data_IF_776866885619
#
_entry.id   IF_776866885619
#
_cell.length_a   1.000
_cell.length_b   1.000
_cell.length_c   1.000
_cell.angle_alpha   90.00
_cell.angle_beta   90.00
_cell.angle_gamma   90.00
#
_symmetry.space_group_name_H-M   'P 1'
#
loop_
_entity.id
_entity.type
_entity.pdbx_description
1 polymer ?
#
# COMPACT_ATOMS: atom_id res chain seq x y z
N UNK A 1 -5.09 -7.90 26.74
CA UNK A 1 -4.13 -7.47 26.10
C UNK A 1 -3.31 -6.10 26.91
N UNK A 2 -1.89 -6.20 26.85
CA UNK A 2 -0.69 -5.27 27.89
C UNK A 2 -0.88 -4.38 27.10
N UNK A 3 -0.57 -3.26 27.28
CA UNK A 3 -0.49 -1.84 27.00
C UNK A 3 0.86 -2.17 25.95
N UNK A 4 1.80 -2.75 25.84
CA UNK A 4 2.31 -2.47 24.80
C UNK A 4 2.11 -3.23 23.94
N UNK A 5 0.95 -4.24 23.66
CA UNK A 5 0.54 -4.52 22.77
C UNK A 5 -0.41 -3.77 21.66
N UNK A 6 -1.53 -3.14 22.62
CA UNK A 6 -2.00 -2.15 21.52
C UNK A 6 -1.26 -0.90 21.30
N UNK A 7 0.10 -0.99 22.06
CA UNK A 7 1.00 0.41 21.42
C UNK A 7 1.74 -0.13 20.37
N UNK A 8 1.86 -1.59 19.85
CA UNK A 8 2.20 -1.98 18.77
C UNK A 8 1.44 -2.07 17.58
N UNK A 9 -0.44 -2.04 18.35
CA UNK A 9 -1.10 -2.20 17.51
C UNK A 9 -1.47 -0.77 16.39
N UNK A 10 -1.50 -0.23 17.55
CA UNK A 10 -1.76 1.30 16.83
C UNK A 10 -0.62 2.15 15.87
N UNK A 11 0.25 1.72 16.45
CA UNK A 11 2.01 2.17 15.53
C UNK A 11 2.02 1.32 14.17
N UNK A 12 1.18 -0.06 14.21
CA UNK A 12 1.13 -0.39 12.49
C UNK A 12 -0.28 -0.10 12.17
N UNK A 13 -1.31 0.66 12.73
CA UNK A 13 -2.49 1.23 11.73
C UNK A 13 -1.90 2.44 11.61
N UNK A 14 -1.29 3.31 12.23
CA UNK A 14 -0.29 4.48 11.79
C UNK A 14 0.23 4.43 10.46
N UNK A 15 0.71 3.62 10.49
CA UNK A 15 1.95 3.22 9.74
C UNK A 15 1.58 2.53 8.12
N UNK A 16 0.50 1.67 8.41
CA UNK A 16 -0.90 1.35 7.35
C UNK A 16 -1.33 2.31 6.61
N UNK A 17 -1.61 3.69 7.49
CA UNK A 17 -2.27 4.82 7.06
C UNK A 17 -1.27 5.99 6.38
N UNK A 18 0.17 6.02 6.55
CA UNK A 18 0.90 6.76 6.18
C UNK A 18 1.47 6.01 4.98
N UNK A 19 1.42 4.46 4.95
CA UNK A 19 2.60 3.72 3.53
C UNK A 19 1.76 2.88 3.33
N UNK A 20 1.54 2.68 1.76
CA UNK A 20 0.80 1.78 1.37
C UNK A 20 1.30 0.67 1.13
N UNK A 21 2.89 0.32 1.03
CA UNK A 21 3.21 -0.68 1.29
C UNK A 21 2.61 -1.63 3.25
N UNK A 22 2.33 -0.73 3.86
CA UNK A 22 2.20 -1.72 5.15
C UNK A 22 0.99 -1.48 5.23
N UNK A 23 0.25 -0.67 4.67
CA UNK A 23 -1.43 -1.06 4.09
C UNK A 23 -1.43 -2.65 3.88
N UNK A 24 -1.00 -2.88 2.62
CA UNK A 24 -1.13 -4.02 1.94
C UNK A 24 -0.63 -5.23 3.01
N UNK A 25 0.49 -4.85 3.18
CA UNK A 25 1.34 -6.40 4.51
C UNK A 25 0.67 -6.15 6.01
N UNK A 26 -0.28 -4.47 6.07
CA UNK A 26 -1.13 -5.22 7.44
C UNK A 26 -2.60 -6.31 7.00
N UNK A 27 -2.85 -6.04 5.64
CA UNK A 27 -3.98 -6.97 5.44
C UNK A 27 -4.19 -8.16 4.57
N UNK A 28 -2.74 -8.44 4.10
CA UNK A 28 -2.33 -10.10 3.62
C UNK A 28 -1.01 -9.69 3.71
N UNK A 29 -0.51 -10.53 4.69
CA UNK A 29 0.71 -9.90 5.22
C UNK A 29 1.94 -11.76 4.76
N UNK A 30 1.01 -12.55 4.28
CA UNK A 30 1.26 -14.32 3.43
C UNK A 30 2.45 -13.52 2.18
N UNK A 31 0.95 -12.39 1.17
CA UNK A 31 0.79 -12.09 0.18
C UNK A 31 2.26 -11.13 0.31
N UNK A 32 2.34 -10.16 0.89
CA UNK A 32 3.40 -8.75 1.14
C UNK A 32 4.23 -9.12 1.95
N UNK A 33 4.93 -10.37 2.11
CA UNK A 33 6.24 -10.44 3.00
C UNK A 33 7.06 -9.21 2.56
N UNK A 34 7.67 -9.04 3.66
CA UNK A 34 8.88 -7.76 3.25
C UNK A 34 10.23 -8.52 3.10
N UNK A 35 10.72 -10.18 2.88
CA UNK A 35 11.50 -10.83 2.07
C UNK A 35 11.32 -10.30 0.45
N UNK A 36 10.39 -9.71 -0.07
CA UNK A 36 10.02 -9.59 -1.57
C UNK A 36 10.28 -8.07 -1.78
N UNK A 37 11.42 -7.83 -2.46
CA UNK A 37 12.15 -6.56 -2.51
C UNK A 37 11.07 -5.83 -3.63
N UNK A 38 11.13 -6.52 -4.69
CA UNK A 38 9.89 -6.01 -5.78
C UNK A 38 8.46 -5.91 -5.74
N UNK A 39 7.79 -6.22 -4.49
CA UNK A 39 6.66 -6.04 -3.61
C UNK A 39 6.78 -4.47 -2.92
N UNK A 40 7.70 -4.33 -2.54
CA UNK A 40 8.25 -2.97 -1.19
C UNK A 40 8.24 -2.08 -2.56
N UNK A 41 9.13 -2.23 -3.63
CA UNK A 41 9.39 -1.50 -4.86
C UNK A 41 7.93 -0.89 -5.88
N UNK A 42 7.27 -1.82 -6.11
CA UNK A 42 6.23 -1.76 -7.01
C UNK A 42 5.24 -0.92 -6.29
N UNK A 43 5.04 -1.03 -4.71
CA UNK A 43 4.35 -0.57 -3.73
C UNK A 43 4.60 1.00 -3.47
N UNK A 44 6.13 1.47 -3.14
CA UNK A 44 6.00 2.74 -3.19
C UNK A 44 6.59 3.83 -4.62
N UNK A 45 6.46 3.10 -5.45
CA UNK A 45 5.91 3.76 -6.87
C UNK A 45 4.89 3.86 -7.36
N UNK A 46 3.82 3.33 -6.74
CA UNK A 46 2.57 3.30 -7.21
C UNK A 46 1.97 4.54 -6.51
N UNK A 47 2.82 4.45 -4.41
CA UNK A 47 2.00 5.37 -3.94
C UNK A 47 3.31 6.89 -4.19
N UNK A 48 4.43 7.03 -4.49
CA UNK A 48 4.91 8.01 -5.28
C UNK A 48 4.37 8.46 -6.48
N UNK A 49 3.41 8.23 -7.92
CA UNK A 49 2.60 8.65 -8.67
C UNK A 49 1.62 8.75 -7.73
N UNK A 50 0.79 8.46 -7.08
CA UNK A 50 -0.44 8.82 -6.38
C UNK A 50 -0.13 10.63 -6.06
N UNK A 51 0.98 10.43 -5.18
CA UNK A 51 1.08 11.65 -4.23
C UNK A 51 2.13 12.15 -5.46
N UNK A 52 2.65 12.30 -6.62
CA UNK A 52 3.19 13.55 -7.65
C UNK A 52 1.94 13.97 -8.14
N UNK A 53 2.63 15.12 -9.19
CA UNK A 53 1.70 15.57 -10.18
C UNK A 53 1.85 14.92 -11.76
N UNK A 54 1.97 13.21 -11.35
CA UNK A 54 2.28 12.50 -13.33
C UNK A 54 0.46 12.65 -13.15
N UNK A 55 0.71 12.42 -14.39
CA UNK A 55 -0.73 11.55 -15.12
C UNK A 55 -1.07 10.14 -15.23
N UNK A 56 0.12 9.57 -15.46
CA UNK A 56 0.16 8.27 -16.15
C UNK A 56 1.60 7.57 -15.64
N UNK A 57 0.66 6.69 -14.98
CA UNK A 57 1.94 5.48 -14.81
C UNK A 57 2.28 4.23 -15.47
N UNK A 58 3.33 3.93 -16.08
CA UNK A 58 3.16 2.90 -16.87
C UNK A 58 4.14 1.26 -16.23
N UNK A 59 3.75 0.76 -15.96
CA UNK A 59 4.15 -0.67 -15.01
C UNK A 59 4.53 -2.06 -16.13
N UNK A 60 5.85 -2.37 -16.06
CA UNK A 60 6.04 -3.41 -16.86
C UNK A 60 6.98 -4.04 -15.95
N UNK A 61 5.94 -5.56 -15.46
CA UNK A 61 6.33 -6.07 -14.89
C UNK A 61 6.21 -8.09 -14.98
N UNK A 62 6.72 -9.01 -14.57
CA UNK A 62 6.18 -10.06 -15.17
C UNK A 62 5.01 -10.40 -15.03
N UNK A 63 4.84 -11.42 -15.32
CA UNK A 63 3.45 -12.17 -14.81
C UNK A 63 3.62 -12.58 -13.49
N UNK A 64 2.24 -12.84 -12.50
CA UNK A 64 2.40 -13.01 -11.19
C UNK A 64 2.85 -12.15 -10.16
N UNK A 65 3.52 -11.03 -10.82
CA UNK A 65 4.17 -9.80 -9.63
C UNK A 65 2.82 -9.03 -8.94
N UNK A 66 1.88 -9.33 -8.71
CA UNK A 66 0.96 -9.27 -8.42
C UNK A 66 0.20 -7.73 -8.67
N UNK A 67 0.63 -6.76 -9.68
CA UNK A 67 0.12 -5.93 -9.79
C UNK A 67 -1.09 -5.62 -10.34
N UNK A 68 -1.87 -6.33 -10.66
CA UNK A 68 -3.43 -6.40 -10.71
C UNK A 68 -4.31 -6.13 -9.00
N UNK A 69 -3.28 -6.69 -8.52
CA UNK A 69 -3.88 -6.71 -6.99
C UNK A 69 -3.69 -5.89 -6.37
N UNK A 70 -2.38 -5.48 -6.82
CA UNK A 70 -1.86 -4.06 -6.15
C UNK A 70 -2.69 -2.80 -7.04
N UNK A 71 -3.15 -2.52 -7.58
CA UNK A 71 -3.69 -1.63 -7.91
C UNK A 71 -5.54 -1.14 -7.59
N UNK A 72 -6.20 -2.43 -7.06
CA UNK A 72 -7.21 -2.55 -6.24
C UNK A 72 -6.77 -2.08 -4.71
N UNK A 73 -6.02 -2.67 -3.98
CA UNK A 73 -5.42 -2.27 -2.83
C UNK A 73 -5.14 -0.55 -2.88
N UNK A 74 -4.62 -0.42 -4.21
CA UNK A 74 -4.27 1.45 -4.27
C UNK A 74 -5.89 1.78 -4.06
N UNK A 75 -7.08 1.35 -4.79
CA UNK A 75 -8.25 2.31 -4.68
C UNK A 75 -8.20 2.49 -2.94
N UNK A 76 -8.12 1.23 -2.69
CA UNK A 76 -8.74 1.05 -1.14
C UNK A 76 -7.97 1.87 -0.12
N UNK A 77 -7.09 1.63 -0.67
CA UNK A 77 -5.90 2.51 0.69
C UNK A 77 -6.61 4.25 0.55
N UNK A 78 -6.11 5.00 -1.04
CA UNK A 78 -6.90 6.40 -1.50
C UNK A 78 -7.96 6.55 -0.82
N UNK A 79 -9.06 5.41 -0.70
CA UNK A 79 -10.29 5.92 -0.42
C UNK A 79 -10.13 6.08 1.00
N UNK A 80 -9.63 5.04 1.61
CA UNK A 80 -9.94 4.98 3.00
C UNK A 80 -8.91 6.59 3.85
N UNK A 81 -7.89 7.36 3.01
CA UNK A 81 -7.80 8.17 3.58
C UNK A 81 -8.70 9.79 3.16
N UNK A 82 -9.43 9.47 1.76
CA UNK A 82 -10.48 10.47 1.76
C UNK A 82 -11.45 9.72 0.71
N UNK A 83 -12.70 9.88 1.32
CA UNK A 83 -13.63 9.11 0.35
C UNK A 83 -13.85 9.75 -0.23
N UNK A 84 -13.21 11.26 -0.75
CA UNK A 84 -14.65 12.42 -2.06
C UNK A 84 -13.11 12.08 -2.63
N UNK A 85 -11.96 11.41 -2.45
CA UNK A 85 -11.04 11.29 -3.89
C UNK A 85 -11.19 11.30 -5.17
N UNK A 86 -11.24 12.09 -5.99
CA UNK A 86 -11.33 12.70 -7.35
C UNK A 86 -10.52 12.56 -7.86
N UNK A 87 -9.38 12.26 -7.37
CA UNK A 87 -7.56 12.08 -8.84
C UNK A 87 -7.97 11.28 -10.21
N UNK A 88 -8.85 11.06 -10.45
CA UNK A 88 -9.22 9.86 -11.76
C UNK A 88 -10.15 10.52 -12.95
#
# INVERSE_FOLDING_TARGET
>A
MTDLEKIKQMAKLELANREFFYFCHLLVPDFYAADRQYLIDLRNEMQVFYESDDDVLIVNVPPRYGKSRTAVMLAQWIFGQNQNENKC
#
